data_IF_670572834564
#
_entry.id   IF_670572834564
#
_cell.length_a   1.000
_cell.length_b   1.000
_cell.length_c   1.000
_cell.angle_alpha   90.00
_cell.angle_beta   90.00
_cell.angle_gamma   90.00
#
_symmetry.space_group_name_H-M   'P 1'
#
loop_
_entity.id
_entity.type
_entity.pdbx_description
1 polymer ?
#
# COMPACT_ATOMS: atom_id res chain seq x y z
N UNK A 1 9.62 64.39 16.49
CA UNK A 1 9.63 62.89 18.11
C UNK A 1 8.50 62.10 16.59
N UNK A 2 7.80 62.36 15.72
CA UNK A 2 6.80 61.66 15.24
C UNK A 2 7.52 60.00 13.80
N UNK A 3 8.56 60.77 13.90
CA UNK A 3 9.03 59.69 12.83
C UNK A 3 9.73 58.59 13.19
N UNK A 4 10.24 58.58 14.61
CA UNK A 4 10.65 57.26 15.18
C UNK A 4 9.48 56.22 15.84
N UNK A 5 8.66 56.32 15.72
CA UNK A 5 7.25 55.78 15.95
C UNK A 5 7.14 54.97 15.28
N UNK A 6 6.96 55.28 13.87
CA UNK A 6 6.67 55.15 12.39
C UNK A 6 7.72 54.00 12.10
N UNK A 7 8.70 53.85 12.02
CA UNK A 7 9.78 52.95 11.80
C UNK A 7 9.60 51.73 12.94
N UNK A 8 9.29 51.43 14.36
CA UNK A 8 9.29 50.91 15.13
C UNK A 8 7.76 49.71 14.52
N UNK A 9 6.63 50.42 14.37
CA UNK A 9 5.16 50.13 13.63
C UNK A 9 6.00 48.84 12.59
N UNK A 10 6.77 49.38 11.28
CA UNK A 10 7.24 48.62 10.15
C UNK A 10 8.25 47.61 10.78
N UNK A 11 8.98 47.72 11.87
CA UNK A 11 10.13 46.77 11.78
C UNK A 11 9.16 45.53 12.68
N UNK A 12 8.08 46.53 13.47
CA UNK A 12 7.30 44.79 14.00
C UNK A 12 6.45 43.81 13.04
N UNK A 13 5.67 44.75 11.94
CA UNK A 13 5.01 44.12 10.91
C UNK A 13 5.76 42.94 9.58
N UNK A 14 7.50 43.21 9.88
CA UNK A 14 7.99 42.78 8.60
C UNK A 14 8.50 41.24 10.11
N UNK A 15 8.81 41.56 11.29
CA UNK A 15 9.23 39.76 11.92
C UNK A 15 7.69 39.06 12.05
N UNK A 16 6.60 39.83 12.23
CA UNK A 16 5.40 39.49 12.66
C UNK A 16 4.88 38.59 10.91
N UNK A 17 5.69 38.98 9.94
CA UNK A 17 5.58 38.35 8.58
C UNK A 17 6.34 37.03 8.45
N UNK A 18 7.79 37.64 8.64
CA UNK A 18 8.48 36.69 8.74
C UNK A 18 8.61 34.98 9.70
N UNK A 19 7.70 35.74 10.57
CA UNK A 19 7.47 34.27 11.82
C UNK A 19 6.42 33.42 11.56
N UNK A 20 5.44 34.56 10.75
CA UNK A 20 4.27 33.31 9.90
C UNK A 20 5.04 32.74 8.91
N UNK A 21 5.69 33.56 8.19
CA UNK A 21 6.23 32.32 6.91
C UNK A 21 7.20 30.88 7.79
N UNK A 22 8.26 31.36 8.40
CA UNK A 22 9.02 30.08 9.09
C UNK A 22 7.94 29.34 9.83
N UNK A 23 6.47 29.98 10.50
CA UNK A 23 5.50 28.94 11.30
C UNK A 23 4.92 28.22 10.61
N UNK A 24 4.68 28.41 8.95
CA UNK A 24 3.71 27.77 7.56
C UNK A 24 4.88 26.98 7.35
N UNK A 25 5.97 27.02 7.29
CA UNK A 25 6.75 26.37 6.50
C UNK A 25 7.38 25.04 7.68
N UNK A 26 7.31 25.14 9.18
CA UNK A 26 7.60 23.96 9.93
C UNK A 26 6.53 23.14 10.10
N UNK A 27 5.00 23.91 9.36
CA UNK A 27 3.47 23.00 9.50
C UNK A 27 3.74 22.14 8.20
N UNK A 28 4.39 23.18 7.02
CA UNK A 28 4.35 22.09 6.13
C UNK A 28 5.10 20.63 6.10
N UNK A 29 5.96 21.00 6.68
CA UNK A 29 7.31 20.00 6.87
C UNK A 29 6.90 19.16 7.70
N UNK A 30 5.82 19.32 8.52
CA UNK A 30 5.25 18.72 9.65
C UNK A 30 4.02 17.49 9.51
N UNK A 31 3.39 18.25 8.20
CA UNK A 31 2.60 17.50 7.40
C UNK A 31 3.22 16.38 6.27
N UNK A 32 4.89 16.59 5.65
CA UNK A 32 5.25 15.93 4.94
C UNK A 32 5.64 14.77 5.56
N UNK A 33 6.48 14.91 6.78
CA UNK A 33 6.92 13.75 7.41
C UNK A 33 5.85 12.93 7.97
N UNK A 34 4.75 13.23 7.76
CA UNK A 34 3.57 12.48 8.40
C UNK A 34 3.23 11.47 7.43
N UNK A 35 2.94 11.36 6.24
CA UNK A 35 2.76 10.99 4.88
C UNK A 35 3.82 10.58 4.13
N UNK A 36 4.69 9.72 4.56
CA UNK A 36 5.49 9.03 3.94
C UNK A 36 5.27 7.84 2.54
N UNK A 37 4.50 8.73 1.57
CA UNK A 37 4.29 8.17 0.51
C UNK A 37 5.44 7.15 -0.92
N UNK A 38 5.15 6.27 -0.22
CA UNK A 38 6.34 5.48 -0.90
C UNK A 38 6.02 4.97 -2.49
N UNK A 39 6.87 5.09 -3.65
CA UNK A 39 6.76 4.87 -4.89
C UNK A 39 7.50 3.57 -5.29
N UNK A 40 6.23 2.62 -5.77
CA UNK A 40 6.85 1.07 -6.17
C UNK A 40 6.78 1.00 -7.47
N UNK A 41 8.21 0.69 -7.97
CA UNK A 41 8.56 0.34 -9.59
C UNK A 41 8.08 -0.89 -9.64
N UNK A 42 8.28 -1.17 -11.50
CA UNK A 42 8.22 -2.81 -11.48
C UNK A 42 9.81 -3.05 -11.48
N UNK A 43 10.16 -4.50 -11.11
CA UNK A 43 11.06 -4.97 -10.88
C UNK A 43 11.60 -6.33 -11.48
N UNK A 44 12.01 -5.97 -12.30
CA UNK A 44 12.48 -7.60 -13.12
C UNK A 44 13.24 -8.60 -12.00
N UNK A 45 13.83 -7.95 -11.01
CA UNK A 45 14.80 -9.29 -10.14
C UNK A 45 13.63 -9.82 -9.41
N UNK A 46 12.39 -9.57 -8.93
CA UNK A 46 11.25 -10.06 -8.73
C UNK A 46 11.19 -11.55 -9.36
N UNK A 47 11.33 -12.79 -8.07
CA UNK A 47 11.42 -14.01 -8.39
C UNK A 47 10.43 -14.58 -7.50
N UNK A 48 9.06 -15.39 -7.78
CA UNK A 48 8.28 -16.29 -7.55
C UNK A 48 8.78 -18.05 -7.20
N UNK A 49 10.40 -17.91 -7.54
CA UNK A 49 10.66 -19.47 -7.72
C UNK A 49 11.03 -19.76 -5.91
N UNK A 50 10.14 -21.33 -5.96
CA UNK A 50 10.68 -21.67 -4.38
C UNK A 50 9.46 -21.03 -3.69
N UNK A 51 7.98 -20.46 -4.05
CA UNK A 51 7.21 -19.62 -3.17
C UNK A 51 6.06 -20.57 -3.32
N UNK A 52 5.14 -20.79 -2.95
CA UNK A 52 4.19 -21.28 -3.00
C UNK A 52 2.80 -19.59 -2.77
N UNK A 53 1.84 -20.22 -3.85
CA UNK A 53 0.78 -19.51 -4.24
C UNK A 53 -0.69 -19.61 -3.07
N UNK A 54 -0.38 -18.82 -2.70
CA UNK A 54 -2.10 -18.74 -1.91
C UNK A 54 -3.67 -18.33 -2.88
N UNK A 55 -3.07 -17.07 -3.00
CA UNK A 55 -4.42 -16.48 -3.24
C UNK A 55 -3.77 -15.51 -4.84
N UNK A 56 -4.44 -15.50 -6.08
CA UNK A 56 -4.95 -15.14 -7.24
C UNK A 56 -6.10 -14.37 -7.71
N UNK A 57 -6.50 -13.74 -7.68
CA UNK A 57 -7.51 -12.83 -8.32
C UNK A 57 -6.75 -11.55 -9.68
N UNK A 58 -7.98 -11.13 -10.73
CA UNK A 58 -7.80 -10.29 -11.69
C UNK A 58 -8.88 -8.92 -11.54
N UNK A 59 -7.91 -7.75 -11.28
CA UNK A 59 -9.04 -6.49 -11.47
C UNK A 59 -8.03 -5.95 -12.33
N UNK A 60 -8.57 -4.23 -12.79
CA UNK A 60 -7.96 -3.38 -13.48
C UNK A 60 -7.64 -2.32 -12.87
N UNK A 61 -6.46 -2.71 -11.65
CA UNK A 61 -5.95 -1.78 -11.07
C UNK A 61 -5.36 -0.74 -11.26
N UNK A 62 -4.99 -0.31 -12.47
CA UNK A 62 -4.24 0.39 -13.43
C UNK A 62 -5.68 1.22 -14.17
N UNK A 63 -6.42 1.28 -14.35
CA UNK A 63 -7.84 1.45 -15.21
C UNK A 63 -7.25 1.58 -16.63
N UNK A 64 -6.65 0.95 -17.14
CA UNK A 64 -6.15 0.48 -18.66
C UNK A 64 -7.60 -0.26 -19.34
N UNK A 65 -8.44 -0.38 -19.02
CA UNK A 65 -9.10 -1.37 -19.21
C UNK A 65 -8.75 -3.06 -19.49
N UNK A 66 -7.84 -3.04 -18.92
CA UNK A 66 -6.99 -5.18 -19.27
C UNK A 66 -6.79 -5.41 -17.54
N UNK A 67 -6.90 -6.41 -17.15
CA UNK A 67 -6.97 -6.69 -15.67
C UNK A 67 -5.47 -7.58 -15.47
N UNK A 68 -4.85 -6.71 -14.49
CA UNK A 68 -3.61 -7.29 -13.96
C UNK A 68 -4.14 -8.56 -13.24
N UNK A 69 -2.77 -9.29 -13.06
CA UNK A 69 -3.17 -10.31 -11.95
C UNK A 69 -2.20 -9.72 -10.70
N UNK A 70 -3.23 -9.90 -9.45
CA UNK A 70 -2.92 -9.82 -7.95
C UNK A 70 -2.63 -11.35 -6.89
N UNK A 71 -1.66 -11.34 -6.65
CA UNK A 71 -0.90 -12.85 -6.56
C UNK A 71 -0.30 -12.72 -5.23
N UNK A 72 -0.81 -13.43 -4.69
CA UNK A 72 0.04 -13.65 -2.67
C UNK A 72 0.53 -15.06 -2.42
N UNK A 73 2.00 -14.60 -2.60
CA UNK A 73 3.12 -15.84 -2.24
C UNK A 73 3.21 -16.27 -0.96
N UNK A 74 3.49 -17.10 -0.37
CA UNK A 74 4.29 -17.42 0.61
C UNK A 74 5.51 -18.47 0.62
N UNK A 75 6.77 -18.14 1.84
CA UNK A 75 7.74 -19.19 1.48
C UNK A 75 7.35 -20.55 1.96
N UNK A 76 6.52 -20.82 3.08
CA UNK A 76 5.82 -21.76 3.64
C UNK A 76 5.55 -22.59 3.00
N UNK A 77 5.76 -24.17 2.86
CA UNK A 77 5.00 -24.95 1.69
C UNK A 77 3.91 -25.69 2.23
N UNK A 78 3.94 -26.60 1.13
CA UNK A 78 2.74 -27.17 0.97
C UNK A 78 3.29 -28.36 1.62
N UNK A 79 2.40 -29.25 2.68
CA UNK A 79 3.05 -30.35 2.91
C UNK A 79 1.84 -31.80 2.51
N UNK A 80 2.32 -32.79 3.02
CA UNK A 80 1.62 -33.89 1.94
C UNK A 80 -0.23 -34.58 2.27
N UNK A 81 -0.35 -33.83 3.09
CA UNK A 81 -1.85 -33.38 3.82
C UNK A 81 -2.31 -32.11 3.07
N UNK A 82 -1.96 -31.55 2.41
CA UNK A 82 -2.55 -30.52 1.79
C UNK A 82 -2.28 -29.04 2.31
N UNK A 83 -2.17 -28.90 3.39
CA UNK A 83 -2.01 -28.24 4.11
C UNK A 83 -0.61 -27.01 4.40
N UNK A 84 -0.57 -25.91 4.61
CA UNK A 84 0.53 -24.96 4.19
C UNK A 84 1.27 -24.82 5.57
N UNK A 85 2.71 -25.88 5.74
CA UNK A 85 3.40 -26.04 7.07
C UNK A 85 3.82 -24.55 7.59
N UNK A 86 3.10 -23.92 8.43
CA UNK A 86 3.31 -22.50 8.94
C UNK A 86 4.60 -22.64 9.93
N UNK A 87 5.33 -21.69 9.95
CA UNK A 87 6.42 -21.90 10.98
C UNK A 87 6.35 -20.34 11.58
N UNK A 88 7.32 -20.32 12.74
CA UNK A 88 7.70 -18.62 13.42
C UNK A 88 7.53 -17.41 12.69
N UNK A 89 7.97 -17.51 11.70
CA UNK A 89 7.77 -16.56 10.75
C UNK A 89 8.09 -17.08 9.22
N UNK A 90 7.61 -16.06 7.55
CA UNK A 90 7.20 -16.83 6.20
C UNK A 90 8.00 -15.26 5.71
N UNK A 91 8.74 -15.80 4.64
CA UNK A 91 8.21 -14.06 3.59
C UNK A 91 6.97 -14.61 3.19
N UNK A 92 6.51 -12.98 3.00
CA UNK A 92 5.38 -12.83 1.74
C UNK A 92 5.37 -12.20 0.80
N UNK A 93 5.15 -12.03 -0.09
CA UNK A 93 5.23 -11.72 -1.66
C UNK A 93 4.03 -11.26 -2.02
N UNK A 94 3.06 -9.90 -2.33
CA UNK A 94 2.14 -9.41 -2.68
C UNK A 94 2.72 -8.90 -3.66
N UNK A 95 2.22 -9.75 -5.02
CA UNK A 95 2.58 -9.08 -6.77
C UNK A 95 1.53 -8.87 -7.37
N UNK A 96 2.00 -7.60 -7.99
CA UNK A 96 0.78 -7.29 -9.00
C UNK A 96 1.56 -7.67 -10.47
N UNK A 97 1.13 -8.33 -11.45
CA UNK A 97 1.91 -8.25 -12.63
C UNK A 97 0.69 -7.34 -13.61
N UNK A 98 1.34 -6.73 -14.73
CA UNK A 98 1.03 -6.04 -15.91
C UNK A 98 1.56 -6.30 -17.10
N UNK A 99 0.96 -7.77 -17.86
CA UNK A 99 1.88 -7.15 -19.18
C UNK A 99 3.22 -7.65 -19.32
N UNK A 100 3.69 -8.34 -18.18
CA UNK A 100 5.24 -9.13 -18.20
C UNK A 100 5.87 -8.04 -17.37
N UNK A 101 5.53 -6.91 -17.25
CA UNK A 101 6.10 -6.30 -15.46
C UNK A 101 5.27 -6.84 -14.25
N UNK A 102 6.20 -6.68 -13.35
CA UNK A 102 6.04 -7.34 -12.18
C UNK A 102 6.32 -6.03 -10.37
N UNK A 103 5.32 -5.66 -10.02
CA UNK A 103 5.12 -4.51 -8.90
C UNK A 103 4.89 -5.64 -7.72
N UNK A 104 6.02 -5.84 -6.96
CA UNK A 104 6.27 -6.40 -5.67
C UNK A 104 5.21 -4.87 -4.38
N UNK A 105 4.17 -5.13 -4.43
CA UNK A 105 3.44 -4.56 -3.15
C UNK A 105 4.09 -4.57 -2.22
N UNK A 106 4.21 -5.82 -2.00
CA UNK A 106 5.27 -6.35 -0.91
C UNK A 106 5.54 -7.71 -1.04
N UNK A 107 7.54 -7.40 -0.06
CA UNK A 107 7.77 -8.45 -0.36
C UNK A 107 9.11 -8.55 0.81
N UNK A 108 8.13 -9.18 1.95
CA UNK A 108 9.43 -8.88 3.43
C UNK A 108 9.06 -10.27 3.92
N UNK A 109 9.46 -10.44 5.03
CA UNK A 109 9.37 -11.98 6.53
C UNK A 109 8.39 -10.85 7.44
N UNK A 110 7.49 -11.74 8.00
CA UNK A 110 6.04 -11.39 8.57
C UNK A 110 6.44 -12.50 9.68
N UNK A 111 7.01 -12.03 10.85
CA UNK A 111 6.81 -13.51 12.08
C UNK A 111 5.35 -13.06 12.77
N UNK A 112 5.19 -14.62 13.14
CA UNK A 112 4.15 -15.10 13.99
C UNK A 112 2.59 -14.70 13.18
N UNK A 113 2.45 -14.31 11.52
CA UNK A 113 1.61 -13.43 11.25
C UNK A 113 1.28 -13.74 9.94
N UNK A 114 0.22 -13.21 9.13
CA UNK A 114 0.07 -13.45 7.98
C UNK A 114 -0.13 -11.77 7.10
N UNK A 115 -0.73 -11.97 5.59
CA UNK A 115 -1.03 -11.24 5.14
C UNK A 115 -2.07 -10.68 4.80
N UNK A 116 -2.79 -10.12 4.60
CA UNK A 116 -3.65 -10.29 3.45
C UNK A 116 -4.13 -9.00 2.77
N UNK A 117 -5.36 -8.96 1.64
CA UNK A 117 -5.46 -8.12 0.76
C UNK A 117 -6.86 -8.26 0.43
N UNK A 118 -7.15 -7.06 0.08
CA UNK A 118 -8.35 -6.44 -0.47
C UNK A 118 -8.66 -5.41 -1.77
N UNK A 119 -8.94 -5.50 -2.84
CA UNK A 119 -8.71 -4.58 -4.22
C UNK A 119 -10.68 -3.74 -3.54
N UNK A 120 -10.13 -2.06 -3.56
CA UNK A 120 -11.28 -1.66 -3.49
C UNK A 120 -11.30 -0.89 -4.27
N UNK A 121 -13.12 -0.29 -4.47
CA UNK A 121 -13.34 0.56 -5.92
C UNK A 121 -13.94 1.69 -5.30
N UNK A 122 -13.10 3.04 -5.40
CA UNK A 122 -13.67 4.12 -4.36
C UNK A 122 -14.01 5.40 -5.59
N UNK A 123 -15.44 5.80 -5.28
CA UNK A 123 -15.77 6.70 -5.80
C UNK A 123 -15.60 8.00 -4.81
N UNK A 124 -14.62 8.52 -4.82
CA UNK A 124 -13.76 9.22 -3.84
C UNK A 124 -14.30 11.21 -3.94
N UNK A 125 -14.86 11.11 -5.49
CA UNK A 125 -15.51 12.30 -5.88
C UNK A 125 -16.96 12.51 -5.40
N UNK A 126 -17.64 11.64 -4.78
CA UNK A 126 -19.10 11.00 -4.51
C UNK A 126 -19.85 11.32 -5.68
N UNK A 127 -19.55 11.02 -6.76
CA UNK A 127 -20.01 11.17 -8.11
C UNK A 127 -21.74 10.22 -8.09
N UNK A 128 -22.55 10.60 -8.28
CA UNK A 128 -24.01 10.15 -8.22
C UNK A 128 -23.88 9.32 -9.39
N UNK A 129 -24.03 7.96 -9.26
CA UNK A 129 -23.70 6.72 -10.46
C UNK A 129 -22.47 6.75 -11.28
N UNK A 130 -21.44 6.59 -10.61
CA UNK A 130 -20.07 6.92 -11.34
C UNK A 130 -19.97 5.69 -12.32
N UNK A 131 -19.22 6.23 -13.50
CA UNK A 131 -18.47 5.03 -14.30
C UNK A 131 -17.31 4.80 -13.68
N UNK A 132 -17.14 3.80 -14.86
CA UNK A 132 -14.86 3.65 -14.72
C UNK A 132 -14.20 4.58 -14.60
N UNK A 133 -14.04 5.52 -14.76
CA UNK A 133 -13.34 6.60 -15.20
C UNK A 133 -13.62 7.59 -13.94
N UNK A 134 -14.47 7.26 -12.99
CA UNK A 134 -14.65 8.40 -11.85
C UNK A 134 -14.51 7.30 -10.79
N UNK A 135 -13.76 6.13 -10.64
CA UNK A 135 -13.46 5.30 -10.08
C UNK A 135 -11.94 4.98 -9.61
N UNK A 136 -11.50 4.84 -8.72
CA UNK A 136 -10.48 4.66 -8.40
C UNK A 136 -10.61 3.22 -7.29
N UNK A 137 -8.86 2.10 -8.01
CA UNK A 137 -8.59 1.22 -7.28
C UNK A 137 -7.56 1.18 -6.20
N UNK A 138 -7.65 0.48 -5.35
CA UNK A 138 -6.86 0.64 -4.66
C UNK A 138 -6.75 -0.92 -4.03
N UNK A 139 -5.42 -1.55 -3.92
CA UNK A 139 -5.70 -2.74 -3.19
C UNK A 139 -4.95 -2.57 -1.91
N UNK A 140 -5.85 -2.80 -0.47
CA UNK A 140 -5.50 -2.99 0.81
C UNK A 140 -4.72 -3.96 1.15
N UNK A 141 -4.05 -3.63 1.98
CA UNK A 141 -2.66 -4.94 2.33
C UNK A 141 -2.53 -4.96 3.89
N UNK A 142 -3.25 -5.55 4.96
CA UNK A 142 -2.99 -5.76 6.14
C UNK A 142 -1.95 -6.98 6.44
N UNK A 143 -1.02 -6.11 7.43
CA UNK A 143 -0.20 -7.39 7.78
C UNK A 143 -0.90 -7.06 9.54
N UNK A 144 -0.90 -8.48 9.74
CA UNK A 144 -1.16 -9.29 11.31
C UNK A 144 -0.52 -10.16 12.05
N UNK A 145 0.34 -10.15 12.84
CA UNK A 145 1.16 -10.79 14.09
C UNK A 145 1.76 -10.14 15.13
N UNK A 146 2.64 -9.88 15.19
CA UNK A 146 3.36 -9.30 16.07
C UNK A 146 2.99 -7.72 16.29
N UNK A 147 2.57 -7.24 15.03
CA UNK A 147 2.18 -6.22 15.06
C UNK A 147 1.25 -6.27 13.79
N UNK A 148 0.15 -5.17 13.88
CA UNK A 148 -1.41 -4.43 13.14
C UNK A 148 -0.65 -3.41 12.02
N UNK A 149 -0.56 -3.52 10.79
CA UNK A 149 -0.33 -2.58 10.04
C UNK A 149 -0.90 -2.47 8.53
N UNK A 150 -2.05 -1.49 8.35
CA UNK A 150 -3.00 -1.64 7.09
C UNK A 150 -2.45 -0.66 5.94
N UNK A 151 -2.16 -0.95 5.21
CA UNK A 151 -1.61 -0.11 3.84
C UNK A 151 -2.47 0.27 2.72
N UNK A 152 -2.64 0.97 2.20
CA UNK A 152 -3.12 1.20 0.96
C UNK A 152 -2.20 1.61 -0.51
N UNK A 153 -2.58 1.01 -1.37
CA UNK A 153 -1.64 0.52 -2.89
C UNK A 153 -2.75 0.79 -3.71
N UNK A 154 -2.37 2.11 -4.29
CA UNK A 154 -3.20 2.73 -5.48
C UNK A 154 -2.14 3.14 -6.84
N UNK A 155 -2.37 2.88 -8.01
CA UNK A 155 -1.98 3.42 -9.30
C UNK A 155 -1.86 4.71 -9.42
N UNK A 156 -0.34 5.03 -9.94
CA UNK A 156 -0.23 6.54 -9.86
C UNK A 156 0.56 7.01 -11.79
N UNK A 157 -0.57 7.07 -12.41
CA UNK A 157 -0.40 7.66 -13.92
C UNK A 157 1.04 8.17 -14.30
N UNK A 158 1.59 9.34 -13.65
CA UNK A 158 2.45 9.83 -13.20
C UNK A 158 4.03 9.06 -12.98
N UNK A 159 3.87 8.29 -11.74
CA UNK A 159 4.87 7.62 -11.84
C UNK A 159 4.96 6.30 -12.60
N UNK A 160 3.93 5.99 -13.18
CA UNK A 160 3.65 4.20 -13.73
C UNK A 160 4.56 3.06 -12.61
N UNK A 161 3.70 3.55 -11.95
CA UNK A 161 3.76 2.49 -10.58
C UNK A 161 2.83 3.03 -9.89
N UNK A 162 2.86 2.25 -8.08
CA UNK A 162 2.10 2.05 -7.35
C UNK A 162 2.52 2.80 -6.11
N UNK A 163 1.78 3.99 -5.73
CA UNK A 163 1.84 4.73 -4.37
C UNK A 163 1.29 3.50 -3.58
N UNK A 164 2.33 3.83 -1.94
CA UNK A 164 1.95 3.12 -0.69
C UNK A 164 1.72 4.46 0.23
N UNK A 165 0.47 4.25 1.05
CA UNK A 165 0.52 4.80 2.08
C UNK A 165 0.26 3.80 3.10
N UNK A 166 0.74 4.33 4.43
CA UNK A 166 -0.11 3.39 5.78
C UNK A 166 -1.39 4.44 6.01
N UNK A 167 -2.33 3.96 6.10
CA UNK A 167 -3.38 4.11 6.33
C UNK A 167 -4.12 4.00 8.06
N UNK A 168 -3.06 2.93 8.70
CA UNK A 168 -3.21 2.42 9.96
C UNK A 168 -1.81 2.09 10.54
N UNK A 169 -1.65 1.82 11.58
CA UNK A 169 0.05 1.73 11.99
C UNK A 169 0.04 2.10 13.60
N UNK A 170 -0.88 1.39 14.89
CA UNK A 170 -0.61 2.03 15.95
C UNK A 170 0.36 1.82 16.45
N UNK A 171 1.13 3.02 16.89
CA UNK A 171 2.08 3.41 17.58
C UNK A 171 2.20 2.06 19.20
N UNK A 172 3.87 1.96 19.70
CA UNK A 172 3.94 1.03 20.59
C UNK A 172 3.30 -0.32 21.11
N UNK A 173 2.57 -0.78 19.74
CA UNK A 173 2.73 -1.78 19.53
C UNK A 173 3.32 -3.25 20.76
N UNK A 174 2.53 -3.80 21.66
CA UNK A 174 3.21 -4.60 22.57
C UNK A 174 2.57 -6.40 22.33
N UNK A 175 1.75 -6.22 22.13
CA UNK A 175 0.65 -7.49 21.52
C UNK A 175 -0.19 -7.49 20.34
N UNK A 176 -0.63 -8.56 19.40
CA UNK A 176 -1.84 -8.06 18.59
C UNK A 176 -1.76 -9.50 18.41
N UNK A 177 -3.31 -10.07 18.57
CA UNK A 177 -3.76 -11.11 18.55
C UNK A 177 -4.67 -11.04 17.09
N UNK A 178 -4.82 -11.90 16.08
CA UNK A 178 -5.00 -12.20 15.06
C UNK A 178 -6.25 -13.75 14.96
N UNK A 179 -6.97 -13.44 14.22
CA UNK A 179 -7.70 -14.82 13.46
C UNK A 179 -7.35 -14.81 12.38
N UNK A 180 -6.87 -16.47 12.19
CA UNK A 180 -6.16 -17.02 10.75
C UNK A 180 -6.77 -17.14 9.76
N UNK A 181 -7.07 -16.40 8.43
CA UNK A 181 -7.85 -17.42 7.44
C UNK A 181 -7.32 -18.28 6.89
N UNK A 182 -5.76 -18.62 6.92
CA UNK A 182 -5.05 -19.39 6.10
C UNK A 182 -4.32 -20.37 6.72
N UNK A 183 -4.81 -20.56 7.87
CA UNK A 183 -4.49 -22.03 8.37
C UNK A 183 -4.79 -23.31 7.78
N UNK A 184 -6.03 -23.21 7.12
CA UNK A 184 -6.16 -24.22 6.22
C UNK A 184 -6.32 -23.62 4.51
N UNK A 185 -5.30 -23.85 3.84
CA UNK A 185 -4.86 -23.79 2.15
C UNK A 185 -6.32 -23.82 1.72
N UNK A 186 -6.98 -22.93 1.08
CA UNK A 186 -8.04 -22.63 0.32
C UNK A 186 -7.67 -22.65 -1.15
N UNK A 187 -7.65 -23.79 -2.21
CA UNK A 187 -7.10 -23.62 -3.40
C UNK A 187 -8.51 -22.65 -4.26
N UNK A 188 -9.69 -23.02 -3.63
CA UNK A 188 -10.85 -21.88 -4.70
C UNK A 188 -10.32 -20.20 -4.34
N UNK A 189 -9.37 -20.14 -3.52
CA UNK A 189 -9.43 -18.29 -3.39
C UNK A 189 -8.22 -18.42 -4.73
N UNK A 190 -7.57 -19.00 -5.38
CA UNK A 190 -6.66 -19.07 -6.79
C UNK A 190 -7.80 -19.34 -7.95
N UNK A 191 -7.65 -17.88 -8.20
CA UNK A 191 -8.25 -17.73 -9.84
C UNK A 191 -7.19 -18.80 -11.05
N UNK A 192 -8.20 -19.28 -12.43
CA UNK A 192 -7.29 -20.10 -13.19
C UNK A 192 -6.31 -18.89 -13.86
N UNK A 193 -5.22 -19.28 -14.31
CA UNK A 193 -4.45 -18.09 -15.07
C UNK A 193 -5.00 -18.07 -16.54
N UNK A 194 -5.55 -16.37 -16.59
CA UNK A 194 -6.25 -16.51 -17.69
C UNK A 194 -5.17 -16.35 -18.79
N UNK A 195 -5.57 -17.24 -20.21
CA UNK A 195 -4.61 -17.40 -21.18
C UNK A 195 -4.63 -15.64 -21.96
N UNK A 196 -3.58 -15.15 -22.38
CA UNK A 196 -3.34 -14.12 -22.84
C UNK A 196 -3.67 -14.47 -24.39
N UNK A 197 -4.56 -14.00 -24.78
CA UNK A 197 -5.13 -13.83 -26.59
C UNK A 197 -3.72 -13.34 -27.18
N UNK A 198 -3.19 -14.84 -27.83
CA UNK A 198 -1.82 -14.74 -28.95
C UNK A 198 -2.30 -13.26 -30.29
#
# INVERSE_FOLDING_TARGET
MSDKMSKNKYMVLLFLGLFLIVCLFAAIKLIQEKQKVLTIRFSETVSTAGLTLLERMYDDVDSDGKNESIELFTSAKKGPDGLIGWDDGQRWLLLVRDEGKKFPLFDDYVQLGQLQFWVGIINKSQIVSPGNVDLERHIYVMISGNSLQLSDYYWDKQSLGFKKEIVFNPPNQWDVKSSYKYLNFNPDLIEPEKSTPD
#
